data_IF_799440249746
#
_entry.id   IF_799440249746
#
_cell.length_a   1.000
_cell.length_b   1.000
_cell.length_c   1.000
_cell.angle_alpha   90.00
_cell.angle_beta   90.00
_cell.angle_gamma   90.00
#
_symmetry.space_group_name_H-M   'P 1'
#
loop_
_entity.id
_entity.type
_entity.pdbx_description
1 polymer ?
#
# COMPACT_ATOMS: atom_id res chain seq x y z
N UNK A 1 -27.40 36.07 -4.81
CA UNK A 1 -27.49 34.65 -4.74
C UNK A 1 -27.50 33.70 -5.14
N UNK A 2 -27.15 34.06 -6.82
CA UNK A 2 -26.76 32.98 -7.90
C UNK A 2 -25.64 32.61 -7.90
N UNK A 3 -24.17 33.34 -7.28
CA UNK A 3 -22.96 32.92 -6.97
C UNK A 3 -23.01 32.02 -6.35
N UNK A 4 -23.78 32.20 -4.68
CA UNK A 4 -23.27 31.22 -4.00
C UNK A 4 -23.57 29.89 -4.22
N UNK A 5 -24.75 29.22 -4.81
CA UNK A 5 -25.01 27.94 -5.82
C UNK A 5 -24.27 27.50 -6.82
N UNK A 6 -23.50 28.12 -7.62
CA UNK A 6 -22.27 27.77 -8.18
C UNK A 6 -21.02 27.35 -7.88
N UNK A 7 -20.55 28.65 -6.85
CA UNK A 7 -19.86 28.02 -6.11
C UNK A 7 -19.69 26.65 -5.29
N UNK A 8 -20.75 26.58 -4.61
CA UNK A 8 -21.27 25.44 -3.88
C UNK A 8 -21.40 24.05 -4.86
N UNK A 9 -21.85 24.16 -5.73
CA UNK A 9 -21.58 23.09 -6.96
C UNK A 9 -20.46 22.79 -7.06
N UNK A 10 -19.29 23.63 -7.86
CA UNK A 10 -18.08 23.75 -8.14
C UNK A 10 -17.37 22.71 -7.21
N UNK A 11 -17.61 23.29 -5.61
CA UNK A 11 -16.71 22.34 -4.56
C UNK A 11 -17.25 21.27 -4.46
N UNK A 12 -18.33 20.73 -4.54
CA UNK A 12 -19.12 19.33 -4.62
C UNK A 12 -18.41 18.34 -5.57
N UNK A 13 -18.41 19.20 -6.77
CA UNK A 13 -17.69 18.22 -8.00
C UNK A 13 -16.62 17.77 -7.78
N UNK A 14 -15.90 18.99 -7.34
CA UNK A 14 -14.41 18.70 -6.80
C UNK A 14 -13.92 17.86 -5.99
N UNK A 15 -14.84 17.80 -4.28
CA UNK A 15 -14.58 16.68 -3.64
C UNK A 15 -15.09 15.31 -4.19
N UNK A 16 -16.04 14.84 -4.83
CA UNK A 16 -16.56 14.08 -6.00
C UNK A 16 -15.32 13.30 -6.47
N UNK A 17 -14.64 14.56 -7.67
CA UNK A 17 -13.46 14.00 -8.09
C UNK A 17 -12.07 14.04 -7.36
N UNK A 18 -11.76 14.53 -6.55
CA UNK A 18 -10.89 14.10 -5.71
C UNK A 18 -11.38 12.71 -4.71
N UNK A 19 -11.94 12.36 -4.72
CA UNK A 19 -12.54 10.93 -3.48
C UNK A 19 -12.11 9.33 -5.10
N UNK A 20 -13.05 9.82 -6.08
CA UNK A 20 -12.58 8.95 -7.58
C UNK A 20 -11.67 8.71 -7.49
N UNK A 21 -10.14 10.05 -7.31
CA UNK A 21 -9.16 10.05 -7.90
C UNK A 21 -7.87 8.67 -6.52
N UNK A 22 -8.13 9.34 -5.34
CA UNK A 22 -8.11 8.98 -4.18
C UNK A 22 -8.43 7.45 -4.31
N UNK A 23 -9.56 6.54 -4.74
CA UNK A 23 -9.85 5.68 -4.56
C UNK A 23 -9.21 4.73 -6.08
N UNK A 24 -8.96 5.48 -6.80
CA UNK A 24 -7.99 4.88 -8.26
C UNK A 24 -6.93 4.59 -7.76
N UNK A 25 -5.43 5.28 -7.29
CA UNK A 25 -4.93 5.24 -6.83
C UNK A 25 -4.56 4.04 -5.65
N UNK A 26 -5.38 3.84 -4.67
CA UNK A 26 -5.78 2.63 -3.83
C UNK A 26 -5.92 1.66 -4.60
N UNK A 27 -6.84 1.91 -5.71
CA UNK A 27 -7.09 0.34 -6.43
C UNK A 27 -5.74 0.09 -6.92
N UNK A 28 -5.25 0.79 -7.57
CA UNK A 28 -4.05 0.44 -8.47
C UNK A 28 -2.80 0.44 -7.75
N UNK A 29 -2.49 0.84 -6.40
CA UNK A 29 -1.32 0.28 -5.43
C UNK A 29 -2.05 -1.25 -4.87
N UNK A 30 -3.37 -1.28 -4.32
CA UNK A 30 -3.62 -2.44 -4.14
C UNK A 30 -3.23 -3.54 -5.07
N UNK A 31 -3.75 -3.39 -6.19
CA UNK A 31 -3.32 -4.29 -7.13
C UNK A 31 -1.84 -4.73 -7.44
N UNK A 32 -1.30 -3.83 -7.38
CA UNK A 32 0.63 -3.92 -7.55
C UNK A 32 1.16 -4.68 -6.12
N UNK A 33 0.92 -4.24 -5.24
CA UNK A 33 1.13 -4.80 -3.81
C UNK A 33 0.84 -6.58 -3.59
N UNK A 34 -0.36 -6.63 -4.06
CA UNK A 34 -1.39 -8.40 -4.03
C UNK A 34 -0.42 -8.73 -4.87
N UNK A 35 -0.28 -7.98 -6.31
CA UNK A 35 0.29 -8.74 -7.22
C UNK A 35 2.03 -9.35 -6.74
N UNK A 36 2.78 -8.34 -6.39
CA UNK A 36 3.96 -8.84 -5.49
C UNK A 36 3.71 -9.55 -4.26
N UNK A 37 2.71 -9.96 -3.26
CA UNK A 37 2.60 -10.75 -2.49
C UNK A 37 2.53 -11.75 -2.99
N UNK A 38 1.72 -12.34 -3.95
CA UNK A 38 1.12 -13.51 -4.79
C UNK A 38 2.35 -14.02 -5.23
N UNK A 39 3.41 -13.14 -6.10
CA UNK A 39 4.99 -13.35 -6.42
C UNK A 39 5.61 -14.15 -5.44
N UNK A 40 5.58 -13.20 -4.28
CA UNK A 40 6.66 -13.28 -3.47
C UNK A 40 6.05 -15.31 -2.44
N UNK A 41 4.65 -15.49 -2.09
CA UNK A 41 4.23 -16.27 -1.51
C UNK A 41 4.58 -17.81 -2.77
N UNK A 42 4.53 -17.44 -4.02
CA UNK A 42 4.98 -18.50 -5.14
C UNK A 42 6.24 -18.74 -4.79
N UNK A 43 7.17 -17.59 -4.79
CA UNK A 43 8.54 -17.67 -4.35
C UNK A 43 8.92 -18.35 -3.16
N UNK A 44 7.94 -18.36 -2.17
CA UNK A 44 8.40 -18.99 -0.82
C UNK A 44 8.29 -20.09 -1.14
N UNK A 45 6.86 -21.07 -1.88
CA UNK A 45 7.16 -21.91 -2.13
C UNK A 45 7.83 -23.25 -3.14
N UNK A 46 8.45 -22.31 -4.03
CA UNK A 46 9.58 -23.16 -4.87
C UNK A 46 10.98 -22.52 -4.26
N UNK A 47 11.35 -21.74 -3.20
CA UNK A 47 12.33 -21.33 -2.31
C UNK A 47 13.46 -22.10 -2.67
N UNK A 48 13.20 -23.29 -2.72
CA UNK A 48 14.61 -24.93 -2.67
C UNK A 48 14.68 -24.14 -4.69
N UNK A 49 14.00 -24.22 -5.16
CA UNK A 49 14.08 -24.36 -6.67
C UNK A 49 15.08 -22.99 -6.84
N UNK A 50 14.53 -21.48 -6.64
CA UNK A 50 15.21 -20.49 -6.48
C UNK A 50 16.89 -20.38 -5.84
N UNK A 51 17.07 -21.43 -4.72
CA UNK A 51 18.29 -21.00 -4.00
C UNK A 51 19.26 -22.11 -4.92
N UNK A 52 18.94 -22.84 -5.57
CA UNK A 52 19.59 -23.95 -6.70
C UNK A 52 19.99 -23.25 -8.10
N UNK A 53 18.86 -22.25 -8.15
CA UNK A 53 19.41 -21.62 -9.26
C UNK A 53 20.19 -20.55 -9.33
N UNK A 54 19.93 -19.96 -7.72
CA UNK A 54 20.89 -19.04 -7.33
C UNK A 54 22.13 -19.11 -7.08
N UNK A 55 22.55 -20.55 -6.87
CA UNK A 55 23.96 -20.98 -6.59
C UNK A 55 24.59 -21.35 -7.75
N UNK A 56 23.19 -22.05 -8.58
CA UNK A 56 24.00 -21.98 -10.45
C UNK A 56 24.78 -20.96 -11.26
N UNK A 57 23.57 -19.71 -11.44
CA UNK A 57 23.99 -18.71 -11.82
C UNK A 57 24.66 -17.97 -11.48
N UNK A 58 24.70 -17.36 -10.03
CA UNK A 58 25.76 -16.61 -9.23
C UNK A 58 26.34 -17.34 -8.14
N UNK A 59 27.17 -18.18 -8.13
CA UNK A 59 27.88 -18.60 -7.55
C UNK A 59 28.67 -18.15 -6.32
N UNK A 60 28.89 -17.18 -6.87
CA UNK A 60 30.09 -16.50 -5.80
C UNK A 60 29.02 -15.52 -4.18
N UNK A 61 27.89 -15.64 -4.95
CA UNK A 61 26.99 -15.20 -3.77
C UNK A 61 26.62 -16.04 -2.71
N UNK A 62 27.13 -17.02 -2.72
CA UNK A 62 26.87 -18.36 -1.43
C UNK A 62 25.25 -17.89 -0.53
N UNK A 63 24.45 -18.27 -1.40
CA UNK A 63 23.12 -18.02 -0.55
C UNK A 63 22.64 -19.22 0.07
N UNK A 64 22.89 -18.91 1.58
CA UNK A 64 21.93 -20.03 2.38
C UNK A 64 20.42 -19.95 2.27
N UNK A 65 19.90 -20.99 2.63
CA UNK A 65 18.34 -21.16 1.99
C UNK A 65 17.69 -20.70 3.17
N UNK A 66 18.29 -20.67 4.54
CA UNK A 66 17.83 -19.88 5.64
C UNK A 66 17.39 -18.10 5.06
N UNK A 67 18.44 -17.43 4.80
CA UNK A 67 18.68 -16.39 4.25
C UNK A 67 17.26 -15.60 3.07
N UNK A 68 17.85 -16.77 1.96
CA UNK A 68 16.67 -16.41 1.17
C UNK A 68 15.16 -16.62 1.71
N UNK A 69 14.44 -17.90 2.69
CA UNK A 69 13.64 -17.65 3.18
C UNK A 69 13.36 -16.36 3.99
N UNK A 70 13.97 -15.34 4.57
CA UNK A 70 13.46 -14.77 5.52
C UNK A 70 13.53 -13.55 4.70
N UNK A 71 14.09 -13.20 4.05
CA UNK A 71 14.50 -12.41 3.09
C UNK A 71 13.10 -12.22 2.43
N UNK A 72 12.91 -13.58 1.70
CA UNK A 72 11.26 -13.79 1.09
C UNK A 72 9.77 -13.46 2.01
N UNK A 73 10.09 -13.83 3.56
CA UNK A 73 9.41 -13.49 5.03
C UNK A 73 9.23 -12.22 4.64
N UNK A 74 10.10 -11.62 5.42
CA UNK A 74 10.12 -9.70 5.36
C UNK A 74 9.69 -9.12 4.43
N UNK A 75 9.88 -9.62 2.69
CA UNK A 75 9.30 -9.39 1.68
C UNK A 75 7.72 -9.42 1.75
N UNK A 76 7.22 -10.22 2.30
CA UNK A 76 5.73 -10.71 2.38
C UNK A 76 5.27 -10.08 3.37
N UNK A 77 5.71 -9.57 4.55
CA UNK A 77 5.37 -8.70 5.39
C UNK A 77 5.46 -7.38 5.09
N UNK A 78 6.12 -7.01 4.40
CA UNK A 78 6.82 -5.44 4.07
C UNK A 78 5.53 -5.56 3.22
N UNK A 79 5.41 -5.98 2.28
CA UNK A 79 4.58 -5.46 1.40
C UNK A 79 2.84 -6.03 1.27
N UNK A 80 2.21 -6.58 2.37
CA UNK A 80 1.47 -7.42 2.54
C UNK A 80 0.76 -6.30 3.35
N UNK A 81 1.45 -5.83 4.76
CA UNK A 81 1.66 -4.25 5.18
C UNK A 81 1.25 -3.49 4.38
N UNK A 82 2.06 -3.06 3.55
CA UNK A 82 1.57 -1.56 2.37
C UNK A 82 -0.24 -1.93 1.93
N UNK A 83 -0.58 -3.51 1.10
CA UNK A 83 -0.98 -3.74 0.97
C UNK A 83 -2.59 -3.01 1.43
N UNK A 84 -2.54 -4.07 3.23
CA UNK A 84 -3.45 -3.85 3.56
C UNK A 84 -3.83 -2.91 4.52
N UNK A 85 -2.46 -1.56 4.66
CA UNK A 85 -2.62 -0.05 4.79
C UNK A 85 -3.46 0.80 3.56
N UNK A 86 -3.67 0.64 2.42
CA UNK A 86 -4.14 0.94 1.17
C UNK A 86 -5.98 0.27 1.36
N UNK A 87 -5.86 -0.82 1.99
CA UNK A 87 -7.68 -1.15 2.05
C UNK A 87 -7.99 -0.83 3.18
N UNK A 88 -7.35 -0.45 4.09
CA UNK A 88 -7.62 0.22 5.71
C UNK A 88 -8.22 2.04 5.15
N UNK A 89 -7.39 2.29 4.24
CA UNK A 89 -7.34 3.53 3.81
C UNK A 89 -8.84 3.99 2.84
N UNK A 90 -9.35 2.58 1.98
CA UNK A 90 -10.25 2.81 1.28
C UNK A 90 -11.42 2.45 2.09
N UNK A 91 -11.15 1.71 3.12
CA UNK A 91 -12.23 1.52 4.35
C UNK A 91 -12.38 2.57 5.32
N UNK A 92 -11.63 3.68 4.96
CA UNK A 92 -11.28 4.59 5.98
C UNK A 92 -11.29 4.86 7.62
N UNK A 93 -10.36 3.58 7.50
CA UNK A 93 -9.69 3.05 9.06
C UNK A 93 -8.54 4.30 9.10
N UNK A 94 -8.46 4.37 10.51
CA UNK A 94 -7.62 5.42 11.44
C UNK A 94 -5.96 5.00 11.03
N UNK A 95 -6.00 3.64 11.19
CA UNK A 95 -4.65 3.36 11.56
C UNK A 95 -4.52 2.95 9.43
N UNK A 96 -4.99 3.38 8.28
CA UNK A 96 -4.67 2.98 7.90
C UNK A 96 -3.41 3.50 6.81
N UNK A 97 -3.54 4.69 7.02
CA UNK A 97 -2.42 5.92 6.49
C UNK A 97 -0.71 5.24 7.23
N UNK A 98 -0.61 5.59 8.56
CA UNK A 98 0.06 4.94 9.32
C UNK A 98 0.84 3.76 9.13
N UNK A 99 -0.10 3.09 8.73
CA UNK A 99 0.53 1.67 7.86
C UNK A 99 1.08 1.49 6.97
N UNK A 100 0.27 2.08 6.07
CA UNK A 100 1.04 2.07 4.83
C UNK A 100 2.26 2.97 4.74
N UNK A 101 2.55 4.24 5.69
CA UNK A 101 3.56 4.51 5.46
C UNK A 101 4.73 3.88 6.08
N UNK A 102 4.98 3.76 6.91
CA UNK A 102 5.62 2.47 7.66
C UNK A 102 5.86 1.32 7.11
N UNK A 103 5.37 0.54 6.21
CA UNK A 103 5.34 -0.33 5.51
C UNK A 103 6.25 0.33 4.34
N UNK A 104 5.60 1.40 3.67
CA UNK A 104 6.73 1.53 2.54
C UNK A 104 8.21 2.22 2.92
N UNK A 105 8.13 2.42 3.87
CA UNK A 105 9.38 3.27 4.16
C UNK A 105 10.33 2.14 4.62
N UNK A 106 9.88 0.94 5.01
CA UNK A 106 10.53 -0.34 5.17
C UNK A 106 10.90 -1.26 3.62
N UNK A 107 9.52 -1.09 3.22
CA UNK A 107 9.94 -1.59 1.47
C UNK A 107 11.11 -0.94 1.22
N UNK A 108 11.64 0.36 1.12
CA UNK A 108 12.45 0.98 0.33
C UNK A 108 13.88 0.71 1.06
N UNK A 109 13.46 0.88 2.46
CA UNK A 109 14.99 0.35 3.38
C UNK A 109 15.48 -1.04 2.75
N UNK A 110 14.15 -1.80 2.91
CA UNK A 110 14.46 -3.25 3.02
C UNK A 110 15.28 -3.88 0.98
N UNK A 111 14.97 -3.05 0.06
CA UNK A 111 15.57 -2.74 -1.40
C UNK A 111 17.28 -2.12 -1.13
N UNK A 112 17.03 -1.69 -0.85
CA UNK A 112 18.08 -0.39 -0.55
C UNK A 112 19.33 -1.74 0.07
N UNK A 113 19.16 -2.61 0.82
CA UNK A 113 20.14 -3.34 1.30
C UNK A 113 21.00 -4.13 0.22
N UNK A 114 19.90 -5.00 -0.58
CA UNK A 114 20.49 -6.01 -1.92
C UNK A 114 20.75 -4.84 -3.08
N UNK A 115 20.31 -3.97 -3.61
CA UNK A 115 20.89 -3.16 -4.42
C UNK A 115 21.06 -2.01 -5.08
N UNK A 116 21.93 -1.59 -3.28
CA UNK A 116 22.86 -0.66 -3.12
C UNK A 116 22.38 0.94 -3.51
N UNK A 117 23.09 1.21 -4.55
CA UNK A 117 22.47 2.72 -4.90
C UNK A 117 21.94 2.60 -6.41
N UNK A 118 21.29 1.16 -7.15
CA UNK A 118 21.02 1.06 -8.14
C UNK A 118 19.50 0.06 -7.98
N UNK A 119 18.40 0.59 -7.77
CA UNK A 119 17.29 0.24 -7.76
C UNK A 119 16.02 0.72 -7.00
N UNK A 120 16.66 0.98 -5.29
CA UNK A 120 15.72 1.28 -4.75
C UNK A 120 15.17 2.93 -5.06
N UNK A 121 15.85 3.71 -5.96
CA UNK A 121 14.95 5.19 -6.32
C UNK A 121 13.70 4.32 -6.97
N UNK A 122 13.74 3.46 -7.81
CA UNK A 122 12.37 3.49 -8.60
C UNK A 122 10.81 2.77 -7.48
N UNK A 123 11.20 2.47 -6.33
CA UNK A 123 10.59 2.30 -5.01
C UNK A 123 10.35 3.55 -4.56
N UNK A 124 11.21 3.92 -3.93
CA UNK A 124 11.32 5.28 -3.28
C UNK A 124 10.09 6.95 -4.11
N UNK A 125 10.45 6.55 -5.65
CA UNK A 125 9.52 7.39 -6.65
C UNK A 125 8.12 6.97 -6.70
N UNK A 126 7.69 5.14 -6.85
CA UNK A 126 6.40 5.23 -6.78
C UNK A 126 5.90 5.24 -5.54
N UNK A 127 6.56 4.82 -4.31
CA UNK A 127 6.18 5.09 -3.09
C UNK A 127 5.88 7.06 -2.94
N UNK A 128 6.82 7.67 -3.00
CA UNK A 128 6.65 9.29 -3.11
C UNK A 128 5.44 9.63 -3.92
N UNK A 129 4.83 8.96 -5.00
CA UNK A 129 4.13 9.60 -6.22
C UNK A 129 2.30 9.08 -5.09
N UNK A 130 2.91 7.81 -4.71
CA UNK A 130 1.56 7.30 -3.91
C UNK A 130 1.49 8.01 -2.94
N UNK A 131 2.28 8.52 -1.93
CA UNK A 131 2.22 9.58 -0.82
C UNK A 131 1.90 10.76 -0.63
N UNK A 132 2.22 11.38 -2.20
CA UNK A 132 1.69 12.73 -2.47
C UNK A 132 0.48 12.44 -2.55
N UNK A 133 -0.16 11.51 -3.37
CA UNK A 133 -1.71 11.69 -3.92
C UNK A 133 -2.24 10.96 -2.41
N UNK A 134 -2.16 10.37 -1.65
CA UNK A 134 -3.18 9.86 -0.23
C UNK A 134 -2.74 11.09 0.69
N UNK A 135 -1.72 11.52 0.76
CA UNK A 135 -1.46 12.80 1.54
C UNK A 135 -2.43 14.05 1.40
N UNK A 136 -2.02 14.24 0.18
CA UNK A 136 -2.86 15.49 -0.56
C UNK A 136 -4.27 15.55 -0.35
N UNK A 137 -4.91 14.31 -0.49
CA UNK A 137 -6.23 14.04 -0.41
C UNK A 137 -6.88 13.83 1.06
N UNK A 138 -5.96 13.13 1.51
CA UNK A 138 -6.00 12.58 3.07
C UNK A 138 -6.40 13.86 4.04
N UNK A 139 -5.53 14.63 3.49
CA UNK A 139 -5.47 15.90 4.79
C UNK A 139 -6.49 16.61 4.12
N UNK A 140 -7.78 16.56 3.18
CA UNK A 140 -9.19 16.67 2.96
C UNK A 140 -10.04 15.78 4.31
N UNK A 141 -9.79 15.19 4.23
CA UNK A 141 -10.49 13.78 5.32
C UNK A 141 -9.91 14.54 6.80
N UNK A 142 -9.65 15.05 7.19
CA UNK A 142 -8.85 15.48 8.49
C UNK A 142 -10.26 16.10 8.86
N UNK A 143 -11.57 16.85 8.22
CA UNK A 143 -12.05 17.60 8.39
C UNK A 143 -13.63 16.66 8.63
N UNK A 144 -13.26 15.29 8.95
CA UNK A 144 -14.66 14.32 8.59
C UNK A 144 -14.75 13.60 10.46
N UNK A 145 -16.60 14.33 10.85
CA UNK A 145 -16.45 14.34 12.53
C UNK A 145 -16.74 12.58 12.91
N UNK A 146 -16.05 12.67 13.67
CA UNK A 146 -16.41 11.26 14.30
C UNK A 146 -17.42 10.54 14.44
N UNK A 147 -18.54 10.93 13.62
CA UNK A 147 -20.12 10.08 13.73
C UNK A 147 -19.49 8.52 13.02
N UNK A 148 -19.36 7.93 13.77
CA UNK A 148 -19.31 6.99 13.27
C UNK A 148 -21.07 6.35 13.01
N UNK A 149 -22.19 5.72 11.47
CA UNK A 149 -22.86 5.11 11.81
C UNK A 149 -23.25 4.14 12.67
N UNK A 150 -23.72 4.94 13.85
CA UNK A 150 -24.02 3.53 15.05
C UNK A 150 -24.95 2.07 13.94
N UNK A 151 -23.77 1.04 14.06
CA UNK A 151 -24.21 -0.38 13.59
C UNK A 151 -25.43 -1.14 14.41
N UNK A 152 -25.67 -0.45 15.54
CA UNK A 152 -27.06 -0.59 16.18
C UNK A 152 -28.02 -0.18 15.37
N UNK A 153 -28.61 -0.70 14.97
CA UNK A 153 -29.94 -0.97 13.83
C UNK A 153 -30.42 -2.66 14.10
N UNK A 154 -30.99 -2.79 15.21
CA UNK A 154 -32.46 -2.96 15.53
C UNK A 154 -32.21 -4.48 14.60
N UNK A 155 -32.17 -5.46 16.47
CA UNK A 155 -32.63 -6.90 16.51
C UNK A 155 -33.96 -6.34 17.15
N UNK A 156 -35.08 -5.89 16.24
CA UNK A 156 -36.53 -5.71 17.33
C UNK A 156 -37.78 -7.12 15.64
N UNK A 157 -37.49 -7.87 15.98
CA UNK A 157 -38.42 -8.97 15.58
C UNK A 157 -39.20 -9.03 16.21
N UNK A 158 -40.19 -9.45 16.46
CA UNK A 158 -41.34 -10.06 16.54
C UNK A 158 -41.72 -10.34 18.11
#
# INVERSE_FOLDING_TARGET
MEDESIEKQKLSAAEARNTLMLRLVCYFGMSYYTIIVLTLVIALIYSDFITMLGMQYVPEMALNRSDVVIYLIAGLILNGGAAAGLFMILRKMHFGLPLFILSALLVIGFQFLPSGMGGWQKYAIEILIIFIIVGFHSHGFRRWPAEMPNLSGKTERI
#
